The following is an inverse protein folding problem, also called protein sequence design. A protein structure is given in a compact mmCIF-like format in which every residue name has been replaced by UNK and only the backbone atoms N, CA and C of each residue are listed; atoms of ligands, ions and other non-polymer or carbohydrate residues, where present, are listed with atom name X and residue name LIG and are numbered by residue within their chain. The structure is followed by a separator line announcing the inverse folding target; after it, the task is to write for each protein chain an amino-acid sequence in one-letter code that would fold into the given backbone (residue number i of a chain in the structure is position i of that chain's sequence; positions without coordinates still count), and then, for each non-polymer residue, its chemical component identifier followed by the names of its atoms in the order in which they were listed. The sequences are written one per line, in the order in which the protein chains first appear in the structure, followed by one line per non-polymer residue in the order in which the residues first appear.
data_IF_317026304672
#
_entry.id   IF_317026304672
#
_cell.length_a   1.000
_cell.length_b   1.000
_cell.length_c   1.000
_cell.angle_alpha   90.00
_cell.angle_beta   90.00
_cell.angle_gamma   90.00
#
_symmetry.space_group_name_H-M   'P 1'
#
loop_
_entity.id
_entity.type
_entity.pdbx_description
1 polymer ?
#
# COMPACT_ATOMS: atom_id res chain seq x y z
N UNK A 1 -20.31 -8.75 -7.09
CA UNK A 1 -19.05 -8.52 -6.33
C UNK A 1 -18.43 -7.56 -7.33
N UNK A 2 -17.75 -6.26 -6.60
CA UNK A 2 -17.07 -5.87 -7.92
C UNK A 2 -15.23 -5.34 -6.76
N UNK A 3 -14.91 -6.72 -6.15
CA UNK A 3 -13.97 -6.78 -4.91
C UNK A 3 -12.90 -6.15 -5.75
N UNK A 4 -12.65 -6.80 -7.18
CA UNK A 4 -11.45 -6.48 -7.83
C UNK A 4 -10.81 -4.96 -8.03
N UNK A 5 -11.39 -3.60 -7.64
CA UNK A 5 -11.10 -2.68 -8.23
C UNK A 5 -10.31 -1.71 -6.77
N UNK A 6 -10.27 -2.79 -5.83
CA UNK A 6 -9.44 -2.01 -4.70
C UNK A 6 -7.74 -2.10 -4.54
N UNK A 7 -7.11 -1.52 -5.05
CA UNK A 7 -5.66 -1.58 -4.89
C UNK A 7 -4.88 -0.96 -3.91
N UNK A 8 -4.08 -1.54 -3.09
CA UNK A 8 -3.08 -1.06 -1.76
C UNK A 8 -1.51 -0.46 -2.19
N UNK A 9 -1.34 0.57 -1.25
CA UNK A 9 -0.05 1.10 -2.20
C UNK A 9 0.52 1.17 -0.43
N UNK A 10 2.04 0.87 -0.96
CA UNK A 10 2.53 0.76 0.25
C UNK A 10 3.74 1.59 0.68
N UNK A 11 2.90 3.00 1.33
CA UNK A 11 4.14 4.54 1.07
C UNK A 11 3.23 5.67 0.53
N UNK A 12 3.56 6.57 1.45
CA UNK A 12 3.14 7.59 1.01
C UNK A 12 4.22 9.26 0.57
N UNK A 13 4.74 8.26 0.11
CA UNK A 13 5.96 9.23 -0.73
C UNK A 13 5.18 9.98 -2.31
N UNK A 14 6.08 10.95 -2.78
CA UNK A 14 5.90 11.65 -4.49
C UNK A 14 5.10 10.60 -4.91
N UNK A 15 5.91 9.43 -5.14
CA UNK A 15 5.97 8.40 -6.39
C UNK A 15 4.49 7.96 -5.75
N UNK A 16 4.15 7.38 -4.58
CA UNK A 16 2.91 6.68 -3.80
C UNK A 16 1.68 7.56 -4.10
N UNK A 17 1.86 8.69 -4.33
CA UNK A 17 0.62 9.87 -4.61
C UNK A 17 0.41 10.25 -5.86
N UNK A 18 1.44 9.87 -6.68
CA UNK A 18 1.28 10.36 -7.90
C UNK A 18 0.52 9.11 -8.75
N UNK A 19 0.75 7.66 -8.03
CA UNK A 19 0.40 6.44 -8.56
C UNK A 19 -0.97 6.69 -7.69
N UNK A 20 -1.55 7.01 -6.79
CA UNK A 20 -2.80 6.93 -6.11
C UNK A 20 -3.74 7.82 -6.92
N UNK A 21 -3.30 8.99 -7.27
CA UNK A 21 -4.40 10.02 -8.15
C UNK A 21 -4.50 8.94 -9.61
N UNK A 22 -3.34 8.86 -10.29
CA UNK A 22 -3.69 8.03 -11.59
C UNK A 22 -4.41 6.47 -11.29
N UNK A 23 -4.64 5.85 -10.75
CA UNK A 23 -5.84 4.75 -10.27
C UNK A 23 -6.87 5.36 -9.70
N UNK A 24 -7.17 6.36 -9.40
CA UNK A 24 -8.31 6.96 -8.86
C UNK A 24 -9.17 7.64 -10.23
N UNK A 25 -8.20 8.10 -10.81
CA UNK A 25 -8.65 8.67 -12.41
C UNK A 25 -9.19 7.47 -13.15
N UNK A 26 -8.65 6.44 -13.14
CA UNK A 26 -8.81 5.01 -13.86
C UNK A 26 -10.28 4.22 -12.84
N UNK A 27 -10.82 4.63 -11.87
CA UNK A 27 -12.03 4.55 -11.45
C UNK A 27 -11.49 3.29 -10.90
N UNK A 28 -10.08 3.16 -10.18
CA UNK A 28 -10.04 2.24 -9.24
C UNK A 28 -9.67 2.46 -7.79
N UNK A 29 -10.64 2.21 -6.37
CA UNK A 29 -10.55 2.38 -5.04
C UNK A 29 -8.72 2.42 -4.71
N UNK A 30 -8.65 3.34 -3.90
CA UNK A 30 -7.33 3.09 -3.69
C UNK A 30 -7.24 3.29 -2.20
N UNK A 31 -6.21 2.03 -1.00
CA UNK A 31 -5.62 2.52 -0.01
C UNK A 31 -4.30 2.89 0.39
N UNK A 32 -3.72 3.58 1.22
CA UNK A 32 -2.29 4.21 0.87
C UNK A 32 -2.10 3.53 2.29
N UNK A 33 -0.82 3.42 2.64
CA UNK A 33 -0.18 3.23 3.74
C UNK A 33 0.83 3.74 4.22
N UNK A 34 0.74 3.88 5.53
CA UNK A 34 1.97 4.78 6.31
C UNK A 34 2.48 4.21 7.40
N UNK A 35 3.96 4.50 8.18
CA UNK A 35 4.09 3.92 9.68
C UNK A 35 3.31 4.98 10.58
N UNK A 36 3.04 6.10 10.20
CA UNK A 36 2.03 7.31 10.88
C UNK A 36 1.25 7.04 10.36
N UNK A 37 0.12 6.59 10.64
CA UNK A 37 -1.39 6.71 9.31
C UNK A 37 -1.91 8.26 9.84
N UNK A 38 -2.23 8.15 11.39
CA UNK A 38 -3.06 9.26 12.41
C UNK A 38 -2.31 10.41 12.06
N UNK A 39 -0.58 10.53 11.46
CA UNK A 39 0.50 12.10 11.43
C UNK A 39 -0.02 12.35 9.63
N UNK A 40 -0.89 11.36 9.10
CA UNK A 40 -0.96 12.05 7.79
C UNK A 40 -2.29 12.32 7.17
N UNK A 41 -3.03 13.39 7.64
CA UNK A 41 -4.31 13.93 6.73
C UNK A 41 -4.38 14.04 5.90
N UNK A 42 -4.51 13.47 4.80
CA UNK A 42 -5.21 13.96 3.19
C UNK A 42 -6.48 13.29 3.15
N UNK A 43 -7.18 14.39 2.79
CA UNK A 43 -8.70 14.48 2.78
C UNK A 43 -8.76 13.42 1.30
N UNK A 44 -8.12 13.20 0.41
CA UNK A 44 -8.80 12.36 -0.99
C UNK A 44 -8.47 11.41 -0.69
N UNK A 45 -7.12 10.42 0.43
CA UNK A 45 -6.67 8.77 -0.07
C UNK A 45 -7.02 8.28 1.74
N UNK A 46 -7.68 7.50 1.77
CA UNK A 46 -7.53 6.51 3.18
C UNK A 46 -6.34 6.31 3.37
N UNK A 47 -5.58 6.37 4.45
CA UNK A 47 -4.23 6.13 4.86
C UNK A 47 -4.39 5.46 6.28
N UNK A 48 -4.02 4.28 6.23
CA UNK A 48 -3.82 2.85 7.26
C UNK A 48 -2.73 2.44 7.93
N UNK A 49 -2.25 1.31 8.55
CA UNK A 49 -1.38 0.81 8.64
C UNK A 49 -0.90 -0.04 7.72
N UNK A 50 0.32 -0.88 7.52
CA UNK A 50 0.90 -1.42 6.87
C UNK A 50 0.50 -2.76 6.65
N UNK A 51 -0.14 -4.00 7.73
CA UNK A 51 -0.90 -4.80 7.84
C UNK A 51 -2.71 -4.68 7.36
N UNK A 52 -2.97 -3.51 7.39
CA UNK A 52 -4.44 -2.95 7.37
C UNK A 52 -4.81 -3.00 5.76
N UNK A 53 -3.96 -2.12 5.46
CA UNK A 53 -3.26 -2.23 3.47
C UNK A 53 -3.07 -3.16 2.99
N UNK A 54 -2.19 -4.41 3.33
CA UNK A 54 -1.97 -5.43 2.70
C UNK A 54 -3.77 -5.94 2.51
N UNK A 55 -4.38 -6.49 3.90
CA UNK A 55 -5.25 -7.11 3.66
C UNK A 55 -6.25 -6.61 3.01
N UNK A 56 -6.46 -5.44 2.53
CA UNK A 56 -7.69 -4.59 1.57
C UNK A 56 -7.64 -4.84 0.12
N UNK A 57 -6.54 -5.79 -0.50
CA UNK A 57 -6.40 -5.89 -1.81
C UNK A 57 -5.78 -7.07 -2.24
N UNK A 58 -5.94 -7.69 -3.27
CA UNK A 58 -4.72 -8.65 -3.50
C UNK A 58 -3.56 -8.28 -4.61
N UNK A 59 -3.55 -6.77 -4.97
CA UNK A 59 -2.31 -6.13 -6.01
C UNK A 59 -2.34 -5.44 -5.17
N UNK A 60 -0.42 -4.84 -4.62
CA UNK A 60 0.06 -4.13 -3.31
C UNK A 60 1.07 -3.71 -4.20
N UNK A 61 0.72 -2.42 -4.67
CA UNK A 61 2.39 -1.55 -5.17
C UNK A 61 3.25 -1.35 -3.95
N UNK A 62 4.33 -1.30 -4.00
CA UNK A 62 5.40 -0.86 -3.18
C UNK A 62 5.96 0.32 -4.03
N UNK A 63 5.92 1.40 -2.78
CA UNK A 63 5.97 2.76 -3.67
C UNK A 63 6.99 3.44 -2.51
N UNK A 64 8.16 2.66 -1.65
CA UNK A 64 8.77 2.67 -0.91
C UNK A 64 10.39 2.64 -1.07
N UNK A 65 11.60 3.41 -0.81
CA UNK A 65 12.90 3.09 -0.84
C UNK A 65 13.38 1.84 -0.37
N UNK A 66 13.98 1.12 -1.11
CA UNK A 66 14.71 -0.46 -0.84
C UNK A 66 15.75 -0.42 0.40
N UNK A 67 15.95 0.67 0.64
CA UNK A 67 16.74 0.73 2.04
C UNK A 67 15.70 0.67 3.46
N UNK A 68 14.83 0.52 2.99
CA UNK A 68 13.43 0.60 4.08
C UNK A 68 12.62 -0.69 4.40
N UNK A 69 12.66 -1.70 3.16
CA UNK A 69 11.56 -2.75 2.94
C UNK A 69 12.09 -3.91 4.27
N UNK A 70 13.07 -3.82 4.76
CA UNK A 70 13.65 -4.39 6.64
C UNK A 70 12.18 -3.97 7.48
N UNK A 71 12.41 -2.98 7.74
CA UNK A 71 11.99 -2.07 8.59
C UNK A 71 10.22 -2.16 8.24
N UNK A 72 9.27 -2.31 7.02
CA UNK A 72 8.56 -1.53 6.70
C UNK A 72 7.78 -2.82 6.07
N UNK A 73 8.23 -3.71 5.53
CA UNK A 73 7.66 -5.12 4.79
C UNK A 73 7.96 -6.36 5.37
N UNK A 74 9.17 -6.60 5.59
CA UNK A 74 9.82 -7.78 6.67
C UNK A 74 9.74 -8.22 7.83
N UNK A 75 9.44 -6.91 8.76
CA UNK A 75 9.07 -6.89 10.30
C UNK A 75 7.62 -7.00 10.20
N UNK A 76 6.58 -7.32 9.17
CA UNK A 76 4.87 -7.42 9.05
C UNK A 76 5.07 -8.93 8.26
N UNK A 77 6.02 -9.31 7.88
CA UNK A 77 5.46 -10.74 7.18
C UNK A 77 6.52 -11.68 8.16
N UNK A 78 7.69 -11.39 9.06
CA UNK A 78 7.94 -12.50 10.17
C UNK A 78 6.98 -12.32 11.46
N UNK A 79 6.06 -11.37 11.60
CA UNK A 79 4.97 -11.72 12.89
C UNK A 79 3.87 -12.04 12.10
N UNK A 80 3.55 -11.92 11.12
CA UNK A 80 2.41 -12.81 9.94
C UNK A 80 2.38 -13.21 8.62
N UNK A 81 3.38 -14.66 8.97
CA UNK A 81 3.71 -15.20 7.48
C UNK A 81 3.07 -15.16 6.46
N UNK A 82 1.58 -15.74 6.67
CA UNK A 82 0.30 -15.48 5.72
C UNK A 82 -0.09 -14.46 5.33
N UNK A 83 0.12 -12.67 5.85
CA UNK A 83 -0.26 -11.86 5.66
C UNK A 83 -0.10 -11.43 4.03
N UNK A 84 1.16 -12.48 3.41
CA UNK A 84 1.69 -12.19 1.75
C UNK A 84 0.76 -13.01 1.13
N UNK A 85 0.13 -14.51 2.11
CA UNK A 85 -0.57 -15.22 0.80
C UNK A 85 -1.40 -14.75 -0.20
N UNK A 86 -1.23 -15.29 -1.52
CA UNK A 86 -2.20 -15.11 -2.83
C UNK A 86 -2.11 -13.33 -3.05
N UNK A 87 -1.26 -12.29 -2.33
CA UNK A 87 -0.71 -11.32 -2.86
C UNK A 87 0.03 -11.29 -4.33
N UNK A 88 -0.08 -10.49 -5.02
CA UNK A 88 0.55 -9.79 -5.78
C UNK A 88 1.36 -8.44 -5.72
N UNK A 89 2.59 -8.75 -5.23
CA UNK A 89 3.46 -7.30 -4.91
C UNK A 89 4.47 -7.02 -6.03
N UNK A 90 4.27 -5.65 -6.38
CA UNK A 90 4.66 -5.02 -7.35
C UNK A 90 5.78 -3.54 -6.83
N UNK A 91 6.77 -4.35 -7.08
CA UNK A 91 7.88 -2.97 -6.93
C UNK A 91 7.86 -2.00 -7.78
N UNK A 92 8.21 -0.97 -7.52
CA UNK A 92 8.32 -0.04 -7.80
C UNK A 92 9.80 0.90 -7.49
N UNK A 93 10.52 0.51 -7.17
CA UNK A 93 11.65 0.50 -6.65
C UNK A 93 12.86 0.92 -7.87
N UNK A 94 14.04 1.43 -7.81
CA UNK A 94 15.10 1.76 -8.56
C UNK A 94 16.23 1.53 -7.74
#
# INVERSE_FOLDING_TARGET
MRDNRCISIVGCGSMGFALAHGLLLSDFTVVMSSRYPDKRKETEFEIVSIDECIRRSTIIFIAIHPAHYINSLVSHLERNPSLFNEKILVDLSN
#
